data_IF_502307873725
#
_entry.id   IF_502307873725
#
_cell.length_a   1.000
_cell.length_b   1.000
_cell.length_c   1.000
_cell.angle_alpha   90.00
_cell.angle_beta   90.00
_cell.angle_gamma   90.00
#
_symmetry.space_group_name_H-M   'P 1'
#
loop_
_entity.id
_entity.type
_entity.pdbx_description
1 polymer ?
#
# COMPACT_ATOMS: atom_id res chain seq x y z
N UNK A 1 -13.68 28.27 42.14
CA UNK A 1 -13.46 27.00 40.99
C UNK A 1 -12.30 26.89 40.22
N UNK A 2 -11.49 26.06 40.13
CA UNK A 2 -12.16 24.44 39.79
C UNK A 2 -11.18 23.36 40.65
N UNK A 3 -11.64 22.33 40.66
CA UNK A 3 -11.71 21.44 41.44
C UNK A 3 -10.67 20.00 40.61
N UNK A 4 -9.26 20.29 41.42
CA UNK A 4 -8.33 18.71 40.79
C UNK A 4 -8.97 17.47 41.26
N UNK A 5 -10.13 16.76 40.53
CA UNK A 5 -10.23 15.62 41.09
C UNK A 5 -9.28 14.22 40.66
N UNK A 6 -8.05 14.34 40.90
CA UNK A 6 -7.76 13.02 41.42
C UNK A 6 -7.74 11.66 41.92
N UNK A 7 -8.55 11.05 41.55
CA UNK A 7 -9.02 9.88 42.14
C UNK A 7 -7.54 8.48 41.49
N UNK A 8 -7.00 9.11 42.28
CA UNK A 8 -5.78 7.90 41.98
C UNK A 8 -5.77 6.85 43.05
N UNK A 9 -7.03 5.81 42.53
CA UNK A 9 -7.48 4.11 43.36
C UNK A 9 -6.03 3.40 43.13
N UNK A 10 -4.91 4.30 43.86
CA UNK A 10 -3.58 3.19 44.09
C UNK A 10 -3.82 2.02 45.23
N UNK A 11 -4.00 0.98 44.36
CA UNK A 11 -4.24 -0.23 44.99
C UNK A 11 -3.05 -0.94 45.90
N UNK A 12 -3.21 -0.96 46.87
CA UNK A 12 -1.72 -0.95 48.06
C UNK A 12 -1.04 -2.18 47.46
N UNK A 13 -1.85 -3.21 46.93
CA UNK A 13 -0.65 -4.36 45.91
C UNK A 13 -0.11 -3.79 45.51
N UNK A 14 -0.25 -2.57 44.45
CA UNK A 14 1.15 -2.25 43.45
C UNK A 14 2.10 -1.17 44.09
N UNK A 15 1.83 -0.44 45.24
CA UNK A 15 2.93 0.19 45.96
C UNK A 15 3.50 -0.74 46.18
N UNK A 16 3.48 -1.83 46.64
CA UNK A 16 4.34 -3.17 47.31
C UNK A 16 5.14 -4.01 46.09
N UNK A 17 4.59 -3.79 45.71
CA UNK A 17 5.83 -4.50 43.95
C UNK A 17 6.71 -3.58 43.71
N UNK A 18 6.09 -2.45 42.99
CA UNK A 18 7.49 -0.91 42.97
C UNK A 18 8.28 -1.19 44.46
N UNK A 19 8.01 -0.56 45.31
CA UNK A 19 8.82 -0.68 46.76
C UNK A 19 9.79 -1.40 46.28
N UNK A 20 9.31 -3.12 46.58
CA UNK A 20 10.16 -4.11 46.15
C UNK A 20 11.22 -4.24 44.97
N UNK A 21 10.61 -3.55 43.71
CA UNK A 21 11.62 -3.25 42.39
C UNK A 21 12.42 -2.41 42.63
N UNK A 22 12.06 -1.06 43.49
CA UNK A 22 12.81 0.21 43.84
C UNK A 22 14.03 -0.62 44.99
N UNK A 23 13.74 -1.17 45.91
CA UNK A 23 14.46 -1.49 46.82
C UNK A 23 16.00 -2.86 46.23
N UNK A 24 15.45 -3.28 45.19
CA UNK A 24 16.33 -4.62 44.45
C UNK A 24 16.98 -3.53 43.20
N UNK A 25 16.84 -1.87 43.20
CA UNK A 25 17.55 -0.79 42.30
C UNK A 25 17.08 -1.46 41.15
N UNK A 26 16.04 -2.23 40.58
CA UNK A 26 15.14 -2.36 39.19
C UNK A 26 14.58 -1.09 39.34
N UNK A 27 14.90 -0.23 38.26
CA UNK A 27 14.47 0.82 37.96
C UNK A 27 13.79 0.62 36.52
N UNK A 28 13.23 -0.19 35.81
CA UNK A 28 12.84 -0.52 34.75
C UNK A 28 11.46 -0.41 34.81
N UNK A 29 11.10 0.53 34.39
CA UNK A 29 9.85 1.52 33.94
C UNK A 29 8.79 0.45 33.03
N UNK A 30 9.48 0.08 32.01
CA UNK A 30 9.09 -1.04 30.79
C UNK A 30 8.15 -1.99 31.81
N UNK A 31 7.25 -2.27 31.41
CA UNK A 31 6.10 -3.34 31.89
C UNK A 31 6.72 -4.79 31.15
N UNK A 32 7.45 -5.47 32.16
CA UNK A 32 7.80 -7.25 31.89
C UNK A 32 7.24 -7.71 30.63
N UNK A 33 7.78 -8.47 29.72
CA UNK A 33 7.23 -8.98 28.99
C UNK A 33 5.79 -9.87 29.10
N UNK A 34 4.62 -9.78 28.72
CA UNK A 34 3.60 -10.39 29.33
C UNK A 34 4.06 -11.73 29.05
N UNK A 35 3.47 -12.71 29.77
CA UNK A 35 3.31 -13.88 29.04
C UNK A 35 2.25 -14.05 28.50
N UNK A 36 1.83 -13.39 27.11
CA UNK A 36 1.02 -13.72 26.31
C UNK A 36 0.57 -14.93 25.81
N UNK A 37 -0.53 -15.58 25.20
CA UNK A 37 -0.45 -17.02 24.63
C UNK A 37 0.57 -16.83 23.61
N UNK A 38 1.68 -17.23 23.17
CA UNK A 38 2.21 -17.66 21.70
C UNK A 38 1.27 -17.97 20.77
N UNK A 39 0.65 -17.30 20.12
CA UNK A 39 0.33 -17.32 19.01
C UNK A 39 1.66 -18.26 18.03
N UNK A 40 1.20 -19.90 17.66
CA UNK A 40 2.21 -20.50 17.19
C UNK A 40 1.47 -20.29 15.79
N UNK A 41 2.29 -18.93 15.07
CA UNK A 41 1.95 -18.96 13.75
C UNK A 41 3.26 -19.45 12.65
N UNK A 42 3.17 -20.32 12.00
CA UNK A 42 4.22 -20.81 11.06
C UNK A 42 4.07 -19.92 10.13
N UNK A 43 5.27 -18.92 10.54
CA UNK A 43 5.60 -17.56 9.55
C UNK A 43 6.29 -18.19 8.37
N UNK A 44 6.54 -19.35 8.39
CA UNK A 44 8.07 -19.84 7.18
C UNK A 44 7.06 -20.33 6.64
N UNK A 45 6.41 -21.41 6.53
CA UNK A 45 5.24 -22.15 6.01
C UNK A 45 4.31 -20.97 5.17
N UNK A 46 3.92 -19.47 5.63
CA UNK A 46 3.39 -19.00 5.35
C UNK A 46 4.18 -18.34 3.97
N UNK A 47 5.35 -17.97 3.94
CA UNK A 47 6.14 -17.45 3.29
C UNK A 47 6.29 -18.59 2.06
N UNK A 48 6.67 -19.87 2.13
CA UNK A 48 6.78 -20.54 1.28
C UNK A 48 5.60 -20.72 0.49
N UNK A 49 4.25 -21.01 1.38
CA UNK A 49 2.90 -20.81 -0.10
C UNK A 49 3.22 -19.40 -0.79
N UNK A 50 3.16 -17.98 -0.37
CA UNK A 50 3.20 -16.54 -1.10
C UNK A 50 4.25 -17.26 -2.11
N UNK A 51 5.59 -17.21 -2.16
CA UNK A 51 7.32 -17.84 -2.93
C UNK A 51 6.17 -18.98 -3.79
N UNK A 52 5.52 -19.55 -3.55
CA UNK A 52 4.84 -20.83 -4.63
C UNK A 52 3.56 -20.22 -5.54
N UNK A 53 2.69 -19.29 -4.82
CA UNK A 53 1.59 -18.82 -5.76
C UNK A 53 1.73 -16.98 -5.37
N UNK A 54 2.20 -16.48 -5.78
CA UNK A 54 1.84 -14.85 -5.53
C UNK A 54 0.48 -14.56 -5.73
N UNK A 55 -0.01 -14.93 -6.35
CA UNK A 55 -1.35 -14.99 -6.63
C UNK A 55 -2.62 -15.29 -5.78
N UNK A 56 -2.18 -15.94 -4.60
CA UNK A 56 -2.89 -16.64 -3.97
C UNK A 56 -3.84 -15.33 -2.99
N UNK A 57 -4.65 -15.61 -3.48
CA UNK A 57 -5.88 -14.65 -2.09
C UNK A 57 -5.82 -14.81 -0.94
N UNK A 58 -6.14 -13.93 -0.02
CA UNK A 58 -6.27 -14.10 1.34
C UNK A 58 -7.12 -15.30 1.72
N UNK A 59 -8.59 -15.71 0.75
CA UNK A 59 -9.28 -17.04 0.95
C UNK A 59 -8.58 -18.35 0.96
N UNK A 60 -7.64 -18.16 -0.19
CA UNK A 60 -7.02 -19.20 -0.48
C UNK A 60 -5.81 -19.94 0.81
N UNK A 61 -5.14 -18.86 0.61
CA UNK A 61 -4.46 -19.10 2.16
C UNK A 61 -5.25 -19.53 3.32
N UNK A 62 -6.25 -18.91 3.58
CA UNK A 62 -6.85 -18.78 4.91
C UNK A 62 -7.56 -20.38 4.89
N UNK A 63 -7.28 -21.31 3.70
CA UNK A 63 -7.52 -22.91 3.83
C UNK A 63 -6.99 -23.41 4.79
N UNK A 64 -5.30 -23.07 4.71
CA UNK A 64 -4.27 -23.47 5.97
C UNK A 64 -4.23 -22.84 6.95
N UNK A 65 -4.64 -21.34 7.30
CA UNK A 65 -4.16 -20.24 8.25
C UNK A 65 -5.52 -19.60 8.47
N UNK A 66 -5.36 -19.63 10.53
CA UNK A 66 -6.79 -18.47 10.14
C UNK A 66 -6.13 -17.26 9.47
N UNK A 67 -7.56 -16.72 9.46
CA UNK A 67 -7.54 -15.28 9.20
C UNK A 67 -6.81 -14.15 9.83
N UNK A 68 -6.71 -14.50 11.12
CA UNK A 68 -5.90 -14.22 12.45
C UNK A 68 -4.88 -14.17 12.17
N UNK A 69 -4.28 -15.45 11.79
CA UNK A 69 -2.93 -16.00 11.67
C UNK A 69 -1.73 -15.23 10.39
N UNK A 70 -2.76 -15.07 9.17
CA UNK A 70 -2.07 -13.94 8.37
C UNK A 70 -2.23 -12.61 8.46
N UNK A 71 -3.48 -11.78 8.92
CA UNK A 71 -3.21 -10.72 9.31
C UNK A 71 -1.81 -10.18 10.17
N UNK A 72 -1.73 -11.33 11.39
CA UNK A 72 -0.83 -10.72 12.16
C UNK A 72 0.81 -11.38 11.68
N UNK A 73 1.34 -12.24 10.81
CA UNK A 73 2.15 -12.41 9.40
C UNK A 73 2.63 -11.67 9.08
N UNK A 74 1.69 -11.13 8.27
CA UNK A 74 1.54 -10.48 7.19
C UNK A 74 3.21 -9.29 7.02
N UNK A 75 2.80 -8.70 8.22
CA UNK A 75 3.64 -7.63 8.50
C UNK A 75 5.27 -8.11 8.88
N UNK A 76 5.28 -8.82 9.73
CA UNK A 76 6.22 -10.00 10.32
C UNK A 76 7.43 -9.71 9.20
N UNK A 77 6.36 -11.24 8.02
CA UNK A 77 7.40 -11.57 6.74
C UNK A 77 7.39 -10.77 5.64
N UNK A 78 7.11 -9.00 5.64
CA UNK A 78 7.24 -8.27 4.63
C UNK A 78 6.70 -8.83 3.54
N UNK A 79 5.76 -9.04 3.51
CA UNK A 79 4.01 -9.49 2.54
C UNK A 79 3.59 -7.89 2.56
N UNK A 80 3.87 -7.23 1.36
CA UNK A 80 2.37 -6.18 0.96
C UNK A 80 1.89 -6.85 -0.45
N UNK A 81 0.16 -6.22 0.03
CA UNK A 81 -0.45 -6.72 -1.40
C UNK A 81 -0.36 -5.30 -2.48
N UNK A 82 0.17 -5.81 -3.88
CA UNK A 82 0.44 -5.25 -5.35
C UNK A 82 -0.47 -5.65 -6.08
N UNK A 83 -1.01 -4.77 -6.78
CA UNK A 83 -1.94 -4.98 -8.16
C UNK A 83 -0.57 -5.85 -9.16
N UNK A 84 -1.42 -6.35 -10.19
CA UNK A 84 0.14 -6.70 -11.34
C UNK A 84 0.07 -6.02 -12.31
N UNK A 85 0.92 -5.99 -12.68
CA UNK A 85 1.16 -4.96 -14.28
C UNK A 85 0.34 -5.34 -15.06
N UNK A 86 -0.39 -4.50 -16.14
CA UNK A 86 -0.85 -4.85 -17.14
C UNK A 86 0.40 -5.14 -18.42
N UNK A 87 0.35 -6.34 -18.78
CA UNK A 87 1.01 -7.01 -19.68
C UNK A 87 0.42 -6.83 -21.08
N UNK A 88 0.50 -6.01 -22.11
CA UNK A 88 0.32 -5.97 -23.41
C UNK A 88 -0.11 -6.92 -24.53
N UNK A 89 0.49 -8.23 -24.66
CA UNK A 89 0.09 -9.12 -24.69
C UNK A 89 0.74 -10.20 -24.66
N UNK A 90 0.68 -11.58 -24.41
CA UNK A 90 1.98 -12.41 -24.54
C UNK A 90 2.64 -13.11 -25.47
N UNK A 91 3.74 -12.95 -25.35
CA UNK A 91 4.76 -13.03 -26.42
C UNK A 91 5.16 -14.61 -26.08
N UNK A 92 5.16 -14.79 -27.53
CA UNK A 92 5.68 -16.11 -28.09
C UNK A 92 7.56 -16.18 -27.45
N UNK A 93 7.95 -17.06 -27.24
CA UNK A 93 9.43 -17.65 -26.70
C UNK A 93 9.89 -16.89 -27.78
N UNK A 94 10.20 -17.04 -29.41
CA UNK A 94 10.91 -16.58 -30.50
C UNK A 94 10.91 -14.92 -30.50
N UNK A 95 9.43 -14.36 -30.24
CA UNK A 95 9.32 -12.72 -29.75
C UNK A 95 10.38 -12.54 -28.61
N UNK A 96 10.52 -12.94 -27.46
CA UNK A 96 11.04 -13.17 -26.60
C UNK A 96 12.88 -12.74 -26.69
N UNK A 97 13.48 -14.17 -27.41
CA UNK A 97 14.64 -14.36 -27.86
C UNK A 97 15.07 -12.89 -28.55
N UNK A 98 14.21 -13.10 -29.99
CA UNK A 98 14.42 -11.67 -30.89
C UNK A 98 14.65 -10.51 -30.07
N UNK A 99 13.59 -9.77 -29.46
CA UNK A 99 13.90 -9.01 -28.43
C UNK A 99 15.04 -8.89 -27.65
N UNK A 100 15.82 -9.75 -27.13
CA UNK A 100 16.62 -9.91 -25.91
C UNK A 100 17.92 -9.82 -26.84
N UNK A 101 18.02 -10.45 -28.12
CA UNK A 101 19.26 -10.21 -28.89
C UNK A 101 19.14 -8.51 -29.70
N UNK A 102 18.05 -8.08 -30.06
CA UNK A 102 17.67 -6.85 -30.48
C UNK A 102 18.74 -5.82 -29.43
N UNK A 103 17.86 -6.07 -27.71
CA UNK A 103 18.26 -5.07 -27.08
C UNK A 103 19.90 -4.97 -26.72
N UNK A 104 20.43 -6.29 -27.23
CA UNK A 104 21.82 -6.51 -26.31
C UNK A 104 22.57 -5.97 -27.42
N UNK A 105 22.30 -6.28 -28.70
CA UNK A 105 22.96 -5.31 -30.12
C UNK A 105 22.66 -3.95 -29.72
N UNK A 106 22.10 -3.10 -29.45
CA UNK A 106 21.40 -1.88 -29.58
C UNK A 106 22.46 -1.33 -28.19
N UNK A 107 22.27 -2.22 -27.31
CA UNK A 107 23.38 -1.42 -26.13
C UNK A 107 24.78 -1.99 -26.70
N UNK A 108 25.35 -2.80 -27.47
CA UNK A 108 26.63 -2.70 -27.66
C UNK A 108 27.06 -1.34 -28.40
N UNK A 109 25.91 -1.31 -29.50
CA UNK A 109 26.23 0.15 -30.55
C UNK A 109 26.07 1.43 -29.68
N UNK A 110 25.69 1.48 -28.66
CA UNK A 110 25.30 2.98 -27.77
C UNK A 110 26.47 2.60 -27.10
N UNK A 111 27.41 1.56 -26.59
CA UNK A 111 28.57 1.86 -25.91
C UNK A 111 29.86 2.32 -27.19
N UNK A 112 29.74 1.54 -28.21
CA UNK A 112 30.42 2.39 -29.00
C UNK A 112 30.39 3.77 -29.76
N UNK A 113 29.21 3.80 -30.53
CA UNK A 113 29.22 5.12 -31.35
C UNK A 113 28.12 5.91 -30.73
N UNK A 114 27.57 6.05 -29.17
CA UNK A 114 26.49 6.58 -28.79
C UNK A 114 25.29 6.90 -29.49
N UNK A 115 25.20 5.65 -30.27
CA UNK A 115 23.52 6.04 -31.56
C UNK A 115 22.86 6.28 -31.32
N UNK A 116 22.35 6.76 -29.51
CA UNK A 116 21.27 7.62 -29.14
C UNK A 116 21.12 8.95 -29.89
N UNK A 117 21.97 9.42 -29.83
CA UNK A 117 21.85 11.08 -30.44
C UNK A 117 22.11 11.70 -31.82
N UNK A 118 21.89 9.95 -32.45
CA UNK A 118 21.78 10.03 -34.26
C UNK A 118 20.40 9.42 -34.80
N UNK A 119 19.54 8.95 -33.19
CA UNK A 119 18.08 8.38 -33.99
C UNK A 119 17.22 9.49 -33.97
N UNK A 120 16.38 9.47 -35.14
CA UNK A 120 14.95 10.11 -35.07
C UNK A 120 14.41 9.07 -35.18
N UNK A 121 12.80 8.65 -33.85
CA UNK A 121 11.78 8.19 -33.85
C UNK A 121 10.55 9.26 -33.95
N UNK A 122 9.66 7.79 -34.51
CA UNK A 122 8.14 8.71 -34.64
C UNK A 122 7.37 7.50 -34.56
N UNK A 123 6.50 7.79 -33.50
CA UNK A 123 5.43 6.84 -33.06
C UNK A 123 3.82 7.73 -33.95
N UNK A 124 3.15 6.73 -34.19
CA UNK A 124 1.42 7.44 -34.41
C UNK A 124 0.98 6.66 -32.67
N UNK A 125 -0.06 8.04 -32.37
CA UNK A 125 -1.05 7.59 -31.08
C UNK A 125 -2.41 8.09 -31.81
N UNK A 126 -3.28 7.33 -31.25
CA UNK A 126 -4.32 7.29 -31.51
C UNK A 126 -5.24 8.51 -30.55
N UNK A 127 -5.70 9.48 -30.81
CA UNK A 127 -6.33 10.26 -29.85
C UNK A 127 -7.78 10.50 -29.83
N UNK A 128 -8.26 9.69 -28.69
CA UNK A 128 -9.88 9.72 -28.02
C UNK A 128 -10.30 10.90 -27.68
N UNK A 129 -11.65 11.49 -27.80
CA UNK A 129 -12.24 12.66 -27.24
C UNK A 129 -12.90 12.75 -25.50
N UNK A 130 -13.21 11.57 -25.38
CA UNK A 130 -13.68 11.39 -23.75
C UNK A 130 -12.88 10.63 -23.12
N UNK A 131 -11.91 10.68 -22.83
CA UNK A 131 -10.98 10.04 -21.68
C UNK A 131 -11.65 10.50 -20.65
N UNK A 132 -12.60 10.28 -20.12
CA UNK A 132 -12.74 10.30 -18.40
C UNK A 132 -12.28 9.12 -17.38
N UNK A 133 -11.38 9.85 -16.53
CA UNK A 133 -10.01 9.29 -15.83
C UNK A 133 -11.05 9.06 -14.31
N UNK A 134 -10.95 8.05 -13.67
CA UNK A 134 -11.98 8.38 -12.53
C UNK A 134 -10.93 9.02 -11.40
N UNK A 135 -11.43 10.03 -10.79
CA UNK A 135 -10.68 11.15 -10.18
C UNK A 135 -10.86 10.22 -8.62
N UNK A 136 -10.09 9.61 -8.13
CA UNK A 136 -9.76 9.87 -6.43
C UNK A 136 -10.14 10.71 -5.30
N UNK A 137 -10.50 10.55 -4.77
CA UNK A 137 -10.06 11.75 -3.46
C UNK A 137 -10.63 10.79 -2.17
N UNK A 138 -9.94 11.74 -1.07
CA UNK A 138 -9.83 11.68 0.50
C UNK A 138 -11.34 12.10 0.88
N UNK A 139 -11.81 10.86 1.56
CA UNK A 139 -13.15 11.23 2.65
C UNK A 139 -12.87 10.25 3.74
N UNK A 140 -13.97 10.72 4.29
CA UNK A 140 -13.54 10.12 5.80
C UNK A 140 -14.29 8.81 5.69
N UNK A 141 -14.78 7.73 6.62
CA UNK A 141 -14.85 6.15 6.55
C UNK A 141 -16.28 6.22 5.85
N UNK A 142 -16.53 5.36 4.99
CA UNK A 142 -18.00 4.98 4.75
C UNK A 142 -18.65 6.33 3.81
N UNK A 143 -17.89 7.55 3.73
CA UNK A 143 -18.63 8.59 2.47
C UNK A 143 -18.21 8.26 1.12
N UNK A 144 -18.64 8.23 0.30
CA UNK A 144 -18.55 8.43 -1.19
C UNK A 144 -18.01 9.34 -1.12
N UNK A 145 -17.27 9.59 -2.48
CA UNK A 145 -15.69 10.72 -3.09
C UNK A 145 -17.01 11.31 -4.04
N UNK A 146 -17.11 12.53 -3.72
CA UNK A 146 -17.95 13.81 -4.52
C UNK A 146 -17.53 13.76 -5.44
N UNK A 147 -18.83 13.31 -6.20
CA UNK A 147 -18.13 13.55 -8.57
C UNK A 147 -18.08 15.34 -8.25
N UNK A 148 -16.81 15.44 -8.18
CA UNK A 148 -16.92 16.68 -8.85
C UNK A 148 -17.07 16.87 -10.42
N UNK A 149 -18.10 17.50 -10.65
CA UNK A 149 -18.07 17.86 -12.09
C UNK A 149 -17.27 17.89 -12.89
N UNK A 150 -17.09 17.19 -14.24
CA UNK A 150 -16.29 17.99 -14.86
C UNK A 150 -16.01 19.40 -15.21
N UNK A 151 -15.01 19.88 -15.16
CA UNK A 151 -15.10 21.83 -15.56
C UNK A 151 -15.82 21.54 -17.01
N UNK A 152 -16.00 20.68 -17.92
CA UNK A 152 -16.93 20.91 -18.99
C UNK A 152 -18.16 20.96 -18.54
N UNK A 153 -18.88 20.94 -17.78
CA UNK A 153 -20.27 20.73 -16.99
C UNK A 153 -20.51 22.26 -16.04
N UNK A 154 -19.22 22.74 -16.01
CA UNK A 154 -19.22 23.93 -15.03
C UNK A 154 -19.32 25.16 -16.16
N UNK A 155 -18.76 25.03 -17.46
CA UNK A 155 -18.34 26.13 -18.30
C UNK A 155 -19.55 25.99 -19.44
N UNK A 156 -20.96 25.02 -19.15
CA UNK A 156 -21.86 25.02 -19.82
C UNK A 156 -23.08 25.16 -19.19
N UNK A 157 -23.13 25.85 -18.25
CA UNK A 157 -24.29 26.49 -17.32
C UNK A 157 -24.40 27.96 -18.31
N UNK A 158 -25.54 27.74 -18.41
CA UNK A 158 -26.01 29.87 -19.02
C UNK A 158 -25.90 30.52 -18.05
N UNK A 159 -24.91 31.43 -17.71
CA UNK A 159 -24.40 32.68 -17.39
C UNK A 159 -26.00 33.42 -17.48
N UNK A 160 -27.03 33.34 -16.13
CA UNK A 160 -28.50 34.00 -16.22
C UNK A 160 -27.47 35.76 -15.41
N UNK A 161 -27.19 36.62 -16.72
CA UNK A 161 -27.08 38.47 -16.42
C UNK A 161 -28.33 39.12 -16.37
N UNK A 162 -28.86 38.53 -15.48
CA UNK A 162 -30.65 39.24 -15.12
C UNK A 162 -30.65 40.13 -13.72
N UNK A 163 -29.68 39.70 -12.82
CA UNK A 163 -29.59 41.03 -12.02
C UNK A 163 -27.99 40.91 -11.45
N UNK A 164 -27.58 42.44 -11.85
CA UNK A 164 -26.60 43.61 -10.89
C UNK A 164 -26.62 44.24 -11.77
N UNK A 165 -27.57 44.98 -12.15
CA UNK A 165 -27.71 46.90 -12.57
C UNK A 165 -28.52 47.45 -11.16
N UNK A 166 -27.99 47.94 -10.09
CA UNK A 166 -28.36 48.79 -10.03
C UNK A 166 -28.59 50.30 -11.05
#
# INVERSE_FOLDING_TARGET
MCTASTNVVSNGYQVRIWYRKFKNKDYNIQEAQRSGQPIDVNEARQRELVEEDQFATTSELAKEFSAMSISLTMHPINLTFKFNHWVPYERTQADKDRRVRGCFNLLEYQHKDKIRDRIVTSAESGFTTNNTCRKGGVTSYGQKVPFLHSLSEIINQPYDLSTDFC
#
